data_IF_236228918491
#
_entry.id   IF_236228918491
#
_cell.length_a   1.000
_cell.length_b   1.000
_cell.length_c   1.000
_cell.angle_alpha   90.00
_cell.angle_beta   90.00
_cell.angle_gamma   90.00
#
_symmetry.space_group_name_H-M   'P 1'
#
loop_
_entity.id
_entity.type
_entity.pdbx_description
1 polymer ?
#
# COMPACT_ATOMS: atom_id res chain seq x y z
N UNK A 1 -53.29 -4.70 48.26
CA UNK A 1 -52.01 -4.08 47.76
C UNK A 1 -50.85 -4.84 48.76
N UNK A 2 -50.71 -6.07 47.57
CA UNK A 2 -49.35 -7.15 47.90
C UNK A 2 -49.04 -7.44 46.39
N UNK A 3 -50.27 -6.80 45.41
CA UNK A 3 -49.76 -7.07 43.89
C UNK A 3 -49.04 -6.08 43.15
N UNK A 4 -48.83 -4.83 44.20
CA UNK A 4 -48.56 -3.54 43.05
C UNK A 4 -47.03 -3.56 43.01
N UNK A 5 -46.45 -4.59 43.74
CA UNK A 5 -44.73 -4.57 44.42
C UNK A 5 -44.02 -5.28 43.62
N UNK A 6 -44.76 -6.09 43.19
CA UNK A 6 -44.06 -7.35 42.01
C UNK A 6 -43.91 -6.43 40.70
N UNK A 7 -44.28 -6.14 40.25
CA UNK A 7 -44.49 -4.84 38.90
C UNK A 7 -43.08 -4.63 38.92
N UNK A 8 -42.77 -3.62 40.58
CA UNK A 8 -41.47 -2.75 40.57
C UNK A 8 -40.59 -3.07 40.25
N UNK A 9 -39.80 -4.60 40.24
CA UNK A 9 -38.80 -5.78 40.27
C UNK A 9 -38.52 -5.73 38.61
N UNK A 10 -39.53 -6.12 38.23
CA UNK A 10 -39.15 -6.24 36.38
C UNK A 10 -38.63 -5.32 35.77
N UNK A 11 -38.72 -3.65 35.98
CA UNK A 11 -38.88 -3.05 35.09
C UNK A 11 -37.12 -2.50 35.00
N UNK A 12 -36.28 -2.93 35.92
CA UNK A 12 -34.66 -2.76 36.04
C UNK A 12 -33.59 -4.00 35.96
N UNK A 13 -34.55 -4.47 34.89
CA UNK A 13 -33.11 -5.61 34.30
C UNK A 13 -32.93 -5.31 32.70
N UNK A 14 -32.01 -5.08 31.98
CA UNK A 14 -31.81 -4.47 30.26
C UNK A 14 -32.06 -3.65 29.74
N UNK A 15 -31.62 -2.41 30.57
CA UNK A 15 -30.89 -0.90 29.73
C UNK A 15 -29.41 -1.50 29.93
N UNK A 16 -28.72 -2.95 28.97
CA UNK A 16 -27.65 -2.59 28.71
C UNK A 16 -27.64 -1.88 27.80
N UNK A 17 -27.22 -0.88 27.96
CA UNK A 17 -26.28 0.46 27.27
C UNK A 17 -25.56 -0.39 26.89
N UNK A 18 -25.53 -0.54 24.94
CA UNK A 18 -24.54 -1.14 24.01
C UNK A 18 -23.64 0.53 24.34
N UNK A 19 -22.70 0.31 25.32
CA UNK A 19 -21.45 1.73 25.28
C UNK A 19 -20.94 0.91 23.98
N UNK A 20 -20.94 2.10 23.03
CA UNK A 20 -20.39 1.76 21.57
C UNK A 20 -18.97 2.17 22.07
N UNK A 21 -18.21 1.40 22.21
CA UNK A 21 -16.97 1.70 22.84
C UNK A 21 -16.18 2.24 21.82
N UNK A 22 -15.77 3.48 21.73
CA UNK A 22 -14.68 4.10 20.99
C UNK A 22 -13.66 3.22 20.34
N UNK A 23 -13.73 2.56 19.72
CA UNK A 23 -12.49 1.71 18.61
C UNK A 23 -11.26 2.56 19.04
N UNK A 24 -11.09 3.70 19.28
CA UNK A 24 -9.95 3.75 19.26
C UNK A 24 -9.17 3.63 21.06
N UNK A 25 -7.75 4.10 20.71
CA UNK A 25 -6.96 3.43 22.29
C UNK A 25 -6.76 4.69 23.04
N UNK A 26 -6.75 4.25 24.57
CA UNK A 26 -6.42 5.17 24.99
C UNK A 26 -5.02 5.85 25.13
N UNK A 27 -4.81 6.71 25.55
CA UNK A 27 -3.73 7.69 26.04
C UNK A 27 -2.64 6.29 26.73
N UNK A 28 -2.97 5.94 27.76
CA UNK A 28 -2.42 4.82 28.50
C UNK A 28 -2.03 3.52 27.91
N UNK A 29 -3.34 3.17 27.41
CA UNK A 29 -2.78 1.90 26.46
C UNK A 29 -1.76 1.99 25.33
N UNK A 30 -1.92 3.52 24.35
CA UNK A 30 -0.74 3.39 23.68
C UNK A 30 0.39 3.41 24.10
N UNK A 31 0.83 4.18 25.69
CA UNK A 31 2.19 4.42 26.42
C UNK A 31 2.10 2.69 26.67
N UNK A 32 1.51 2.05 26.94
CA UNK A 32 1.96 -0.01 27.18
C UNK A 32 2.09 -0.41 26.08
N UNK A 33 1.33 0.05 24.84
CA UNK A 33 2.14 -0.88 23.61
C UNK A 33 3.18 -0.25 23.25
N UNK A 34 3.68 0.86 23.19
CA UNK A 34 5.40 1.75 23.10
C UNK A 34 6.43 0.78 24.07
N UNK A 35 6.04 0.82 25.37
CA UNK A 35 6.80 -0.24 26.05
C UNK A 35 6.87 -2.03 26.03
N UNK A 36 6.03 -2.50 25.26
CA UNK A 36 5.65 -3.56 24.45
C UNK A 36 6.58 -3.87 23.44
N UNK A 37 6.55 -2.73 22.47
CA UNK A 37 7.22 -2.15 21.24
C UNK A 37 8.61 -2.47 21.23
N UNK A 38 9.38 -1.82 22.51
CA UNK A 38 10.16 -1.08 22.98
C UNK A 38 11.05 -2.87 23.43
N UNK A 39 10.73 -3.49 24.48
CA UNK A 39 10.63 -4.54 24.50
C UNK A 39 10.74 -5.64 23.50
N UNK A 40 9.86 -5.69 22.48
CA UNK A 40 9.78 -6.58 21.69
C UNK A 40 10.90 -6.49 20.59
N UNK A 41 11.49 -5.03 20.35
CA UNK A 41 12.51 -4.86 19.42
C UNK A 41 13.69 -5.56 20.17
N UNK A 42 14.34 -5.30 21.32
CA UNK A 42 15.47 -5.36 22.42
C UNK A 42 15.52 -6.86 22.16
N UNK A 43 14.39 -7.21 22.65
CA UNK A 43 14.83 -9.15 22.66
C UNK A 43 14.61 -9.78 21.39
N UNK A 44 13.96 -9.17 20.34
CA UNK A 44 13.39 -10.65 19.07
C UNK A 44 13.73 -9.72 17.85
N UNK A 45 14.74 -8.55 17.62
CA UNK A 45 14.96 -8.39 16.58
C UNK A 45 16.61 -8.52 16.54
N UNK A 46 16.63 -9.08 15.24
CA UNK A 46 18.05 -9.61 15.19
C UNK A 46 18.73 -9.11 14.57
N UNK A 47 18.81 -7.46 14.23
CA UNK A 47 19.61 -6.55 13.15
C UNK A 47 19.34 -5.52 14.35
N UNK A 48 18.46 -5.67 15.23
CA UNK A 48 18.84 -3.90 15.78
C UNK A 48 19.46 -3.07 16.16
N UNK A 49 20.46 -3.19 16.73
CA UNK A 49 21.84 -2.38 16.41
C UNK A 49 22.75 -2.73 15.27
N UNK A 50 22.42 -2.80 14.19
CA UNK A 50 23.35 -2.91 12.87
C UNK A 50 23.66 -1.19 12.48
N UNK A 51 22.65 -0.50 12.49
CA UNK A 51 22.43 1.01 12.46
C UNK A 51 22.35 1.91 13.11
N UNK A 52 21.86 1.29 14.25
CA UNK A 52 21.91 2.84 15.76
C UNK A 52 22.77 2.07 17.08
N UNK A 53 22.72 2.98 17.39
CA UNK A 53 23.39 2.63 18.63
C UNK A 53 21.97 2.61 20.13
N UNK A 54 22.54 1.60 20.90
CA UNK A 54 21.76 1.71 22.09
C UNK A 54 21.08 3.35 22.27
N UNK A 55 22.00 4.28 22.62
CA UNK A 55 21.24 5.45 23.06
C UNK A 55 20.63 6.19 21.69
N UNK A 56 20.64 6.02 20.63
CA UNK A 56 19.53 6.56 19.20
C UNK A 56 18.93 5.79 19.56
N UNK A 57 18.56 4.31 19.58
CA UNK A 57 17.50 3.76 20.10
C UNK A 57 16.48 4.29 20.91
N UNK A 58 17.27 4.39 22.05
CA UNK A 58 16.73 4.82 23.34
C UNK A 58 16.17 6.70 23.07
N UNK A 59 16.37 7.33 22.42
CA UNK A 59 15.87 8.42 22.11
C UNK A 59 14.64 8.08 20.92
N UNK A 60 14.88 7.72 20.28
CA UNK A 60 13.70 7.38 19.33
C UNK A 60 12.22 6.36 20.42
N UNK A 61 12.32 5.32 21.19
CA UNK A 61 11.38 5.11 21.77
C UNK A 61 11.24 6.21 22.59
N UNK A 62 11.85 6.95 23.17
CA UNK A 62 11.30 8.27 24.55
C UNK A 62 10.90 9.11 23.36
N UNK A 63 10.89 9.36 22.38
CA UNK A 63 10.26 10.31 21.08
C UNK A 63 8.99 9.49 20.89
N UNK A 64 9.08 8.30 20.22
CA UNK A 64 7.71 8.09 20.31
C UNK A 64 6.54 7.85 21.35
N UNK A 65 7.40 7.69 22.65
CA UNK A 65 6.50 7.42 23.83
C UNK A 65 5.78 9.06 23.84
N UNK A 66 6.35 10.28 24.15
CA UNK A 66 5.85 11.37 23.96
C UNK A 66 5.31 11.84 23.15
N UNK A 67 5.28 11.28 22.13
CA UNK A 67 4.24 12.04 20.75
C UNK A 67 2.99 11.05 20.62
N UNK A 68 2.94 9.59 21.57
CA UNK A 68 1.94 8.70 21.69
C UNK A 68 0.69 9.02 22.35
N UNK A 69 1.24 10.62 23.29
CA UNK A 69 0.42 10.78 24.34
C UNK A 69 -0.79 11.11 24.03
N UNK A 70 -0.45 12.36 23.20
CA UNK A 70 -1.26 13.27 22.01
C UNK A 70 -2.08 12.99 20.81
N UNK A 71 -1.47 11.55 20.04
CA UNK A 71 -1.76 11.18 18.83
C UNK A 71 -3.05 10.61 18.84
N UNK A 72 -3.85 10.57 17.90
CA UNK A 72 -4.71 9.88 17.21
C UNK A 72 -4.17 8.82 16.58
N UNK A 73 -5.15 7.62 16.76
CA UNK A 73 -4.87 6.19 16.41
C UNK A 73 -4.37 6.60 14.80
N UNK A 74 -4.52 6.75 14.08
CA UNK A 74 -4.10 7.06 12.43
C UNK A 74 -2.47 8.05 12.69
N UNK A 75 -2.36 8.75 13.63
CA UNK A 75 -1.20 9.56 13.38
C UNK A 75 -0.19 8.48 14.27
N UNK A 76 -1.09 7.79 15.42
CA UNK A 76 -0.06 6.71 16.39
C UNK A 76 0.39 5.52 15.16
N UNK A 77 -0.26 5.43 14.13
CA UNK A 77 0.16 4.29 13.11
C UNK A 77 0.68 4.93 12.15
N UNK A 78 0.98 6.04 11.92
CA UNK A 78 2.22 6.77 11.35
C UNK A 78 3.65 6.75 12.08
N UNK A 79 3.57 6.87 13.43
CA UNK A 79 4.62 7.27 13.75
C UNK A 79 5.77 5.43 14.15
N UNK A 80 4.27 4.87 14.73
CA UNK A 80 4.92 3.46 14.53
C UNK A 80 5.39 2.89 13.34
N UNK A 81 5.22 3.31 11.94
CA UNK A 81 5.78 2.84 11.30
C UNK A 81 6.92 3.84 10.83
N UNK A 82 7.22 4.77 10.89
CA UNK A 82 8.20 6.13 10.78
C UNK A 82 9.62 4.94 11.63
N UNK A 83 9.03 4.68 12.89
CA UNK A 83 9.67 3.91 13.75
C UNK A 83 10.35 2.94 13.31
N UNK A 84 9.49 1.49 12.68
CA UNK A 84 10.43 1.08 12.27
C UNK A 84 10.47 1.05 10.43
N UNK A 85 10.38 2.08 10.14
CA UNK A 85 11.49 2.64 8.62
C UNK A 85 12.65 2.97 9.42
N UNK A 86 13.01 3.77 10.38
CA UNK A 86 13.81 4.12 10.77
C UNK A 86 14.91 3.06 11.41
N UNK A 87 14.28 2.25 12.09
CA UNK A 87 15.71 1.03 11.88
C UNK A 87 16.43 0.61 10.69
N UNK A 88 15.81 0.64 9.41
CA UNK A 88 16.42 0.55 8.36
C UNK A 88 16.79 -0.80 7.75
N UNK A 89 15.91 -1.81 8.39
CA UNK A 89 15.09 -3.31 8.02
C UNK A 89 13.95 -3.22 6.93
N UNK A 90 14.28 -4.01 5.84
CA UNK A 90 13.34 -4.31 4.50
C UNK A 90 12.29 -5.05 5.21
N UNK A 91 12.67 -5.67 6.81
CA UNK A 91 11.71 -7.16 7.10
C UNK A 91 10.97 -6.64 7.99
N UNK A 92 11.11 -5.10 8.71
CA UNK A 92 10.43 -5.09 9.78
C UNK A 92 9.92 -3.67 9.49
N UNK A 93 8.28 -3.88 9.69
CA UNK A 93 7.33 -2.34 9.24
C UNK A 93 5.54 -2.96 9.83
N UNK A 94 5.24 -2.24 10.14
CA UNK A 94 3.84 -2.31 10.38
C UNK A 94 2.70 -3.27 9.22
N UNK A 95 2.84 -4.44 9.44
CA UNK A 95 1.89 -4.74 8.28
C UNK A 95 0.29 -4.93 8.40
N UNK A 96 -0.34 -4.19 7.48
CA UNK A 96 -1.69 -3.62 7.11
C UNK A 96 -2.61 -5.02 7.01
N UNK A 97 -1.77 -6.00 6.43
CA UNK A 97 -2.31 -7.22 5.83
C UNK A 97 -2.87 -8.31 7.23
N UNK A 98 -2.32 -8.05 8.23
CA UNK A 98 -2.61 -8.91 9.37
C UNK A 98 -3.27 -8.46 10.48
N UNK A 99 -4.50 -7.57 10.38
CA UNK A 99 -5.13 -7.02 11.14
C UNK A 99 -6.49 -6.93 11.49
N UNK A 100 -6.96 -6.87 12.82
CA UNK A 100 -8.52 -7.36 12.74
C UNK A 100 -9.47 -6.34 11.93
N UNK A 101 -10.65 -6.89 11.35
CA UNK A 101 -11.41 -5.93 10.85
C UNK A 101 -11.50 -4.96 11.53
N UNK A 102 -12.38 -4.46 12.85
CA UNK A 102 -11.70 -3.08 13.41
C UNK A 102 -11.07 -2.47 12.86
N UNK A 103 -9.82 -2.59 13.65
CA UNK A 103 -8.73 -1.57 13.23
C UNK A 103 -8.65 -1.82 11.95
N UNK A 104 -8.72 -2.46 11.03
CA UNK A 104 -8.82 -2.20 9.50
C UNK A 104 -9.66 -1.02 8.90
N UNK A 105 -10.91 -0.85 9.47
CA UNK A 105 -11.97 -0.26 9.28
C UNK A 105 -11.74 1.53 9.91
N UNK A 106 -10.85 1.51 11.17
CA UNK A 106 -10.64 2.85 11.53
C UNK A 106 -9.24 3.29 11.20
N UNK A 107 -8.40 3.05 10.15
CA UNK A 107 -7.20 3.23 10.13
C UNK A 107 -7.38 3.77 8.54
N UNK A 108 -7.57 2.16 7.90
CA UNK A 108 -7.48 2.54 6.14
C UNK A 108 -8.79 2.88 5.43
N UNK A 109 -8.50 3.34 4.62
CA UNK A 109 -9.25 3.76 3.70
C UNK A 109 -10.33 2.83 2.84
N UNK A 110 -11.86 3.15 2.77
CA UNK A 110 -12.26 1.87 1.65
C UNK A 110 -12.06 2.52 0.17
N UNK A 111 -11.53 3.36 -0.15
CA UNK A 111 -11.45 4.32 -1.47
C UNK A 111 -10.17 4.40 -1.80
N UNK A 112 -9.59 4.11 -3.18
CA UNK A 112 -8.26 4.43 -3.07
C UNK A 112 -7.74 4.61 -4.70
N UNK A 113 -7.02 5.52 -4.79
CA UNK A 113 -6.30 6.18 -5.78
C UNK A 113 -6.78 5.65 -7.81
N UNK A 114 -7.42 5.73 -8.42
CA UNK A 114 -7.48 5.76 -9.48
C UNK A 114 -6.77 5.36 -10.71
N UNK A 115 -5.87 6.29 -10.67
CA UNK A 115 -4.29 6.44 -11.67
C UNK A 115 -3.32 5.43 -10.42
N UNK A 116 -2.80 4.48 -11.81
CA UNK A 116 -1.33 3.64 -11.82
C UNK A 116 -0.80 4.54 -12.00
N UNK A 117 0.73 4.59 -11.23
CA UNK A 117 2.22 5.32 -11.42
C UNK A 117 3.14 4.64 -10.69
N UNK A 118 3.90 5.31 -11.84
CA UNK A 118 5.47 4.95 -11.54
C UNK A 118 6.04 5.73 -10.51
N UNK A 119 7.06 6.01 -10.01
CA UNK A 119 8.40 6.74 -9.49
C UNK A 119 9.33 6.41 -10.16
N UNK A 120 9.91 7.57 -11.30
CA UNK A 120 10.84 7.81 -11.87
C UNK A 120 11.62 9.32 -11.81
N UNK A 121 12.41 8.76 -11.31
CA UNK A 121 13.36 10.34 -10.90
C UNK A 121 12.51 11.19 -9.78
N UNK A 122 11.96 11.04 -9.08
CA UNK A 122 10.96 11.41 -8.36
C UNK A 122 9.96 12.35 -8.72
N UNK A 123 9.25 11.57 -9.70
CA UNK A 123 8.38 12.20 -10.20
C UNK A 123 7.23 10.74 -10.48
N UNK A 124 6.05 11.04 -10.15
CA UNK A 124 4.81 9.98 -10.54
C UNK A 124 4.47 9.93 -12.39
N UNK A 125 4.84 9.25 -12.67
CA UNK A 125 4.40 8.80 -13.99
C UNK A 125 3.34 7.84 -13.85
N UNK A 126 2.54 8.37 -14.40
CA UNK A 126 1.14 7.50 -15.03
C UNK A 126 1.36 6.13 -16.28
N UNK A 127 1.30 5.22 -15.08
CA UNK A 127 1.28 3.64 -15.87
C UNK A 127 0.36 3.38 -16.48
N UNK A 128 -1.12 3.50 -16.01
CA UNK A 128 -2.33 3.26 -16.52
C UNK A 128 -3.89 4.14 -15.74
N UNK A 129 -4.78 5.06 -16.56
CA UNK A 129 -5.65 5.62 -15.79
C UNK A 129 -6.83 4.31 -15.85
N UNK A 130 -7.62 4.34 -14.75
CA UNK A 130 -8.85 3.45 -14.23
C UNK A 130 -9.84 4.28 -14.17
N UNK A 131 -9.75 5.51 -14.00
CA UNK A 131 -11.25 6.68 -14.13
C UNK A 131 -11.67 6.67 -15.20
N UNK A 132 -13.05 7.20 -15.54
CA UNK A 132 -13.78 7.21 -16.35
C UNK A 132 -13.13 8.62 -17.54
N UNK A 133 -13.12 8.90 -16.92
CA UNK A 133 -11.96 10.33 -17.41
C UNK A 133 -10.63 10.03 -18.23
N UNK A 134 -10.86 10.53 -19.37
CA UNK A 134 -9.71 10.30 -20.30
C UNK A 134 -8.38 11.48 -20.58
N UNK A 135 -8.68 12.71 -19.80
CA UNK A 135 -7.88 13.84 -19.39
C UNK A 135 -6.43 13.71 -19.27
N UNK A 136 -6.42 12.86 -18.32
CA UNK A 136 -5.10 12.16 -17.79
C UNK A 136 -4.39 11.04 -18.97
N UNK A 137 -3.59 10.64 -19.15
CA UNK A 137 -2.79 9.30 -20.02
C UNK A 137 -1.45 8.60 -19.72
N UNK A 138 -1.30 7.76 -19.63
CA UNK A 138 -0.22 6.53 -19.42
C UNK A 138 1.05 8.17 -20.59
N UNK A 139 1.96 8.29 -19.19
CA UNK A 139 3.35 9.21 -19.19
C UNK A 139 2.92 10.44 -19.22
N UNK A 140 1.87 10.89 -18.40
CA UNK A 140 1.18 12.31 -17.93
C UNK A 140 2.31 12.15 -16.42
N UNK A 141 3.18 13.29 -15.95
CA UNK A 141 3.56 13.16 -14.79
C UNK A 141 2.84 14.09 -14.17
N UNK A 142 2.16 13.21 -13.16
CA UNK A 142 1.95 13.88 -11.75
C UNK A 142 2.24 14.62 -10.91
N UNK A 143 1.87 15.82 -10.61
CA UNK A 143 2.39 17.21 -10.23
C UNK A 143 1.99 17.45 -8.75
N UNK A 144 0.68 16.50 -8.84
CA UNK A 144 -0.66 17.59 -7.34
C UNK A 144 -1.31 16.59 -7.29
N UNK A 145 -2.11 16.34 -6.38
CA UNK A 145 -3.06 15.36 -5.65
C UNK A 145 -4.01 16.59 -4.75
N UNK A 146 -5.33 16.30 -4.96
CA UNK A 146 -5.86 17.42 -3.50
C UNK A 146 -5.51 18.30 -3.43
N UNK A 147 -4.55 19.07 -4.60
CA UNK A 147 -3.99 20.00 -4.06
C UNK A 147 -2.27 20.48 -3.31
N UNK A 148 -2.06 19.20 -3.00
CA UNK A 148 -0.76 18.64 -2.34
C UNK A 148 0.45 18.21 -4.02
N UNK A 149 1.38 18.61 -3.43
CA UNK A 149 2.29 18.67 -4.70
C UNK A 149 2.89 16.84 -4.16
N UNK A 150 3.08 16.51 -5.44
CA UNK A 150 4.10 15.08 -5.51
C UNK A 150 5.26 15.00 -4.90
N UNK A 151 6.06 16.27 -4.09
CA UNK A 151 7.30 16.83 -3.69
C UNK A 151 6.54 16.67 -2.19
N UNK A 152 5.71 17.14 -1.67
CA UNK A 152 5.14 16.61 -0.28
C UNK A 152 4.49 15.39 -0.06
N UNK A 153 3.71 14.87 -0.70
CA UNK A 153 3.67 13.63 -0.80
C UNK A 153 4.58 12.31 -0.36
N UNK A 154 5.73 12.41 -1.56
CA UNK A 154 6.71 11.46 -1.93
C UNK A 154 7.43 11.66 -0.38
N UNK A 155 8.14 13.13 0.07
CA UNK A 155 8.83 13.31 0.75
C UNK A 155 7.74 12.73 2.77
N UNK A 156 6.52 13.03 2.62
CA UNK A 156 5.58 12.02 3.96
C UNK A 156 6.17 10.52 3.48
N UNK A 157 5.24 10.08 2.43
CA UNK A 157 5.40 8.71 2.20
C UNK A 157 6.87 8.14 2.38
N UNK A 158 8.13 8.63 1.93
CA UNK A 158 9.22 8.29 2.19
C UNK A 158 9.65 7.83 4.44
N UNK A 159 9.14 8.52 4.16
CA UNK A 159 9.22 8.57 5.81
C UNK A 159 8.85 7.33 7.10
N UNK A 160 8.28 6.49 5.67
CA UNK A 160 7.61 4.98 6.20
C UNK A 160 7.91 4.28 5.32
N UNK A 161 8.90 4.15 4.17
CA UNK A 161 8.90 3.44 3.35
C UNK A 161 10.32 2.56 3.98
N UNK A 162 9.93 1.46 4.01
CA UNK A 162 11.09 0.06 4.60
C UNK A 162 12.12 -0.04 3.49
N UNK A 163 13.49 -0.14 4.23
CA UNK A 163 14.10 -0.92 3.16
C UNK A 163 15.67 -1.23 3.87
N UNK A 164 16.35 -1.99 3.28
CA UNK A 164 17.38 -2.50 4.14
C UNK A 164 18.61 -1.45 4.06
N UNK A 165 19.13 -1.12 5.44
CA UNK A 165 20.89 -0.35 5.32
C UNK A 165 20.59 1.22 4.88
N UNK A 166 21.88 2.45 4.60
CA UNK A 166 21.98 3.42 4.52
C UNK A 166 21.80 3.69 3.33
N UNK A 167 21.66 2.87 2.28
CA UNK A 167 21.83 3.35 0.51
C UNK A 167 20.91 2.97 0.04
N UNK A 168 19.52 3.47 0.39
CA UNK A 168 17.76 3.15 0.22
C UNK A 168 16.57 3.64 -0.41
N UNK A 169 17.59 4.79 -0.89
CA UNK A 169 16.85 5.82 -1.59
C UNK A 169 16.08 5.13 -2.86
N UNK A 170 16.53 4.51 -3.76
CA UNK A 170 15.89 3.80 -5.26
C UNK A 170 15.07 2.66 -4.71
N UNK A 171 15.24 1.99 -3.89
CA UNK A 171 14.27 0.78 -3.23
C UNK A 171 12.98 1.56 -2.22
N UNK A 172 13.39 2.46 -1.61
CA UNK A 172 12.18 3.37 -0.84
C UNK A 172 11.36 3.92 -1.90
N UNK A 173 11.59 4.85 -2.87
CA UNK A 173 10.78 5.09 -4.14
C UNK A 173 10.39 4.25 -4.52
N UNK A 174 10.82 2.96 -5.27
CA UNK A 174 9.99 1.94 -5.58
C UNK A 174 9.20 1.71 -4.76
N UNK A 175 8.95 1.01 -3.38
CA UNK A 175 7.24 0.60 -2.78
C UNK A 175 6.53 1.49 -3.11
N UNK A 176 6.73 2.97 -3.30
CA UNK A 176 5.67 4.19 -3.27
C UNK A 176 4.75 3.53 -5.07
N UNK A 177 5.29 3.24 -5.79
CA UNK A 177 4.91 2.61 -6.70
C UNK A 177 3.67 2.38 -6.51
N UNK A 178 2.37 2.40 -7.48
CA UNK A 178 0.89 1.54 -7.91
C UNK A 178 1.22 0.96 -9.51
N UNK A 179 1.63 -0.13 -9.20
CA UNK A 179 1.55 -1.06 -10.79
C UNK A 179 0.71 -2.18 -10.85
N UNK A 180 0.33 -2.75 -11.67
CA UNK A 180 -0.81 -4.05 -11.61
C UNK A 180 -0.14 -5.06 -10.70
N UNK A 181 0.60 -5.56 -10.33
CA UNK A 181 0.48 -6.79 -9.59
C UNK A 181 0.35 -6.16 -8.28
N UNK A 182 0.33 -4.64 -7.80
CA UNK A 182 0.02 -4.72 -6.80
C UNK A 182 -1.92 -3.80 -6.58
N UNK A 183 -2.42 -4.07 -7.20
CA UNK A 183 -3.44 -3.10 -7.39
C UNK A 183 -4.54 -4.36 -7.24
N UNK A 184 -4.15 -5.80 -6.89
CA UNK A 184 -4.82 -7.05 -6.33
C UNK A 184 -5.93 -6.56 -5.13
N UNK A 185 -7.20 -6.77 -5.49
CA UNK A 185 -8.35 -6.31 -4.36
C UNK A 185 -7.91 -6.84 -2.69
N UNK A 186 -7.25 -7.66 -2.49
CA UNK A 186 -6.52 -8.00 -1.27
C UNK A 186 -5.31 -7.24 -1.08
N UNK A 187 -4.77 -6.71 -1.81
CA UNK A 187 -3.61 -6.00 -1.41
C UNK A 187 -4.07 -4.42 -0.95
N UNK A 188 -2.83 -3.45 -0.49
CA UNK A 188 -2.54 -2.50 -0.60
C UNK A 188 -1.13 -2.16 -0.57
N UNK A 189 -1.28 -1.33 -1.12
CA UNK A 189 0.27 -0.48 -1.79
C UNK A 189 0.81 0.59 -0.71
N UNK A 190 1.83 0.77 -0.53
CA UNK A 190 2.43 2.01 0.77
C UNK A 190 1.03 3.14 0.40
N UNK A 191 1.34 3.46 -1.24
CA UNK A 191 0.13 4.61 -1.40
C UNK A 191 -1.20 4.41 -0.52
N UNK A 192 -1.53 3.57 -0.69
CA UNK A 192 -2.99 3.40 -0.83
C UNK A 192 -3.06 3.48 1.42
N UNK A 193 -2.50 2.86 1.61
CA UNK A 193 -2.37 3.02 3.30
C UNK A 193 -2.18 4.51 3.70
N UNK A 194 -1.01 5.17 3.08
CA UNK A 194 -0.67 5.91 4.16
C UNK A 194 -0.88 7.40 3.18
N UNK A 195 -1.26 7.93 2.15
CA UNK A 195 -1.62 8.77 1.68
C UNK A 195 -2.98 9.48 2.24
N UNK A 196 -4.06 8.60 2.45
CA UNK A 196 -4.56 9.09 3.54
C UNK A 196 -4.63 9.03 5.19
N UNK A 197 -3.92 8.76 5.75
CA UNK A 197 -3.28 9.06 6.81
C UNK A 197 -2.10 10.27 7.26
N UNK A 198 -1.55 10.62 5.79
CA UNK A 198 -0.44 11.93 6.11
C UNK A 198 -1.36 12.85 5.48
N UNK A 199 -2.49 12.66 4.33
CA UNK A 199 -3.39 13.99 3.98
C UNK A 199 -4.85 14.10 4.58
N UNK A 200 -5.11 13.95 6.08
CA UNK A 200 -6.43 13.12 5.57
C UNK A 200 -7.39 14.05 5.65
N UNK A 201 -7.32 15.40 5.91
CA UNK A 201 -7.78 17.40 5.66
C UNK A 201 -8.10 17.54 4.39
N UNK A 202 -7.17 16.42 3.32
CA UNK A 202 -6.81 16.35 1.54
C UNK A 202 -7.63 15.62 1.15
N UNK A 203 -8.03 14.63 1.94
CA UNK A 203 -8.62 13.23 1.47
C UNK A 203 -10.05 13.25 1.01
N UNK A 204 -10.43 13.68 -0.07
CA UNK A 204 -11.85 13.13 -0.47
C UNK A 204 -12.19 11.60 -0.71
N UNK A 205 -12.68 10.98 0.05
CA UNK A 205 -13.21 9.25 -0.91
C UNK A 205 -13.77 9.60 -1.47
N UNK A 206 -14.62 10.64 -2.25
CA UNK A 206 -15.34 10.52 -3.41
C UNK A 206 -14.49 10.86 -4.44
N UNK A 207 -13.28 11.88 -4.65
CA UNK A 207 -13.00 12.08 -5.80
C UNK A 207 -11.70 12.99 -5.61
N UNK A 208 -11.22 12.52 -6.56
CA UNK A 208 -9.64 13.24 -6.81
C UNK A 208 -9.31 14.48 -7.29
N UNK A 209 -9.16 15.36 -7.39
CA UNK A 209 -8.48 16.30 -8.17
C UNK A 209 -7.13 16.46 -8.57
N UNK A 210 -6.76 15.93 -9.56
CA UNK A 210 -5.20 15.52 -9.90
C UNK A 210 -4.66 16.83 -11.19
N UNK A 211 -3.61 16.95 -10.79
CA UNK A 211 -2.71 18.34 -11.98
C UNK A 211 -1.50 17.24 -12.28
N UNK A 212 -1.79 17.46 -13.77
CA UNK A 212 -0.87 16.95 -14.64
C UNK A 212 0.17 17.61 -15.10
N UNK A 213 1.24 17.10 -15.70
CA UNK A 213 2.44 17.57 -16.99
C UNK A 213 2.39 16.77 -18.10
N UNK A 214 2.03 16.90 -19.23
CA UNK A 214 1.77 16.16 -20.61
C UNK A 214 3.16 15.94 -20.71
N UNK A 215 3.38 14.86 -22.02
CA UNK A 215 4.56 14.65 -22.25
C UNK A 215 5.28 15.97 -23.06
N UNK A 216 4.28 17.13 -23.78
CA UNK A 216 4.26 18.12 -24.46
C UNK A 216 4.18 19.26 -23.50
N UNK A 217 4.72 18.97 -22.61
CA UNK A 217 4.81 20.10 -21.18
C UNK A 217 3.33 20.76 -21.17
N UNK A 218 2.42 21.09 -21.65
CA UNK A 218 1.14 21.25 -21.03
C UNK A 218 0.50 20.55 -20.02
N UNK A 219 0.11 21.40 -19.31
CA UNK A 219 -0.77 21.19 -17.66
C UNK A 219 -2.27 20.89 -17.67
N UNK A 220 -2.50 20.39 -17.52
CA UNK A 220 -3.81 19.62 -17.50
C UNK A 220 -4.60 19.41 -16.09
N UNK A 221 -5.40 19.91 -15.61
CA UNK A 221 -6.56 19.32 -14.20
C UNK A 221 -7.70 18.52 -14.70
N UNK A 222 -8.06 17.48 -13.82
CA UNK A 222 -9.01 16.64 -13.64
C UNK A 222 -9.68 16.16 -12.30
N UNK A 223 -10.97 16.63 -12.13
CA UNK A 223 -11.21 15.97 -10.74
C UNK A 223 -12.05 14.03 -11.51
N UNK A 224 -11.50 13.39 -10.59
CA UNK A 224 -11.69 12.16 -11.25
C UNK A 224 -12.19 11.57 -9.75
N UNK A 225 -13.54 9.91 -10.12
CA UNK A 225 -13.90 9.20 -9.09
C UNK A 225 -13.08 8.95 -8.04
N UNK A 226 -12.85 8.50 -7.14
CA UNK A 226 -12.45 7.37 -6.41
C UNK A 226 -12.71 5.89 -6.73
N UNK A 227 -12.14 5.14 -6.36
CA UNK A 227 -12.68 3.92 -6.47
C UNK A 227 -12.71 2.97 -5.46
N UNK A 228 -13.21 1.89 -4.96
CA UNK A 228 -13.01 1.07 -4.16
C UNK A 228 -11.76 -0.08 -4.62
N UNK A 229 -11.02 -1.18 -3.94
CA UNK A 229 -9.72 -1.64 -4.59
C UNK A 229 -10.22 -3.06 -5.11
N UNK A 230 -11.87 -3.41 -4.76
CA UNK A 230 -12.65 -4.32 -6.25
C UNK A 230 -12.55 -3.34 -7.18
N UNK A 231 -13.13 -2.24 -7.30
CA UNK A 231 -13.58 -1.54 -8.57
C UNK A 231 -12.12 -1.45 -9.50
N UNK A 232 -11.17 -0.73 -8.83
CA UNK A 232 -9.66 -0.68 -9.17
C UNK A 232 -9.67 -2.12 -9.64
N UNK A 233 -9.24 -3.22 -9.26
CA UNK A 233 -8.88 -4.74 -10.16
C UNK A 233 -9.84 -4.47 -10.74
N UNK A 234 -11.08 -4.68 -10.98
CA UNK A 234 -12.23 -5.09 -11.70
C UNK A 234 -11.79 -4.56 -13.19
N UNK A 235 -11.85 -2.68 -13.46
CA UNK A 235 -11.55 -2.21 -14.03
C UNK A 235 -10.65 -2.28 -14.99
N UNK A 236 -9.04 -2.68 -14.12
CA UNK A 236 -7.82 -2.87 -14.41
C UNK A 236 -7.95 -4.20 -15.47
N UNK A 237 -8.57 -4.98 -14.60
CA UNK A 237 -9.15 -6.60 -15.46
C UNK A 237 -9.43 -6.31 -17.02
N UNK A 238 -10.61 -5.39 -16.67
CA UNK A 238 -11.14 -5.63 -17.94
C UNK A 238 -11.05 -4.44 -19.26
N UNK A 239 -10.19 -3.99 -18.42
CA UNK A 239 -8.97 -3.09 -19.63
C UNK A 239 -7.70 -3.30 -20.38
N UNK A 240 -7.22 -4.33 -19.32
CA UNK A 240 -5.94 -4.93 -19.84
C UNK A 240 -5.65 -6.10 -19.41
N UNK A 241 -7.05 -7.00 -18.90
CA UNK A 241 -6.60 -8.25 -18.96
C UNK A 241 -6.32 -8.58 -17.52
N UNK A 242 -5.71 -10.29 -17.26
CA UNK A 242 -5.45 -10.54 -15.78
C UNK A 242 -4.70 -10.14 -15.36
N UNK A 243 -4.21 -9.70 -14.25
CA UNK A 243 -3.45 -9.40 -13.44
C UNK A 243 -2.22 -10.69 -13.09
N UNK A 244 -0.62 -10.36 -13.33
CA UNK A 244 0.22 -11.48 -13.52
C UNK A 244 -0.03 -12.39 -12.12
N UNK A 245 -0.05 -13.40 -12.15
CA UNK A 245 0.06 -14.54 -10.96
C UNK A 245 0.31 -15.60 -11.33
N UNK A 246 1.52 -16.48 -10.60
CA UNK A 246 1.55 -17.71 -10.63
C UNK A 246 2.52 -17.82 -12.16
N UNK A 247 2.30 -18.81 -12.62
CA UNK A 247 2.34 -19.18 -13.78
C UNK A 247 1.70 -18.51 -15.09
N UNK A 248 0.56 -17.80 -14.76
CA UNK A 248 0.27 -16.83 -15.71
C UNK A 248 1.21 -15.59 -15.94
N UNK A 249 1.87 -15.46 -14.85
CA UNK A 249 2.80 -13.93 -14.85
C UNK A 249 3.65 -13.97 -15.88
N UNK A 250 3.85 -15.35 -16.61
CA UNK A 250 4.92 -15.37 -18.12
C UNK A 250 4.12 -15.61 -19.02
N UNK A 251 4.68 -15.04 -20.32
CA UNK A 251 4.07 -15.65 -21.85
C UNK A 251 5.12 -15.68 -22.52
N UNK A 252 5.65 -16.82 -23.64
CA UNK A 252 6.40 -16.64 -24.66
C UNK A 252 5.43 -17.10 -25.46
N UNK A 253 5.66 -16.25 -26.88
CA UNK A 253 5.31 -17.26 -28.13
C UNK A 253 5.91 -16.45 -29.15
N UNK A 254 5.78 -17.12 -30.75
CA UNK A 254 6.31 -16.64 -31.88
C UNK A 254 4.97 -15.34 -32.24
N UNK A 255 5.60 -14.48 -32.94
CA UNK A 255 4.54 -12.98 -33.10
C UNK A 255 4.85 -13.65 -34.71
N UNK A 256 5.71 -13.95 -35.51
CA UNK A 256 6.19 -14.79 -36.83
C UNK A 256 7.43 -15.20 -36.89
N UNK A 257 8.03 -15.70 -38.16
CA UNK A 257 9.36 -16.49 -38.37
C UNK A 257 10.26 -15.99 -37.90
N UNK A 258 10.45 -15.00 -37.44
CA UNK A 258 11.63 -14.12 -36.90
C UNK A 258 11.68 -13.07 -35.40
N UNK A 259 10.42 -13.17 -34.98
CA UNK A 259 10.12 -12.38 -34.06
C UNK A 259 9.14 -13.32 -32.63
N UNK A 260 9.95 -13.34 -31.64
CA UNK A 260 9.49 -14.19 -30.60
C UNK A 260 9.42 -12.72 -29.27
N UNK A 261 7.78 -13.34 -28.98
CA UNK A 261 7.60 -12.69 -27.91
C UNK A 261 7.38 -13.13 -26.12
N UNK A 262 8.33 -12.62 -25.81
CA UNK A 262 8.68 -12.76 -24.23
C UNK A 262 7.69 -11.47 -23.40
N UNK A 263 7.06 -12.09 -21.99
CA UNK A 263 6.83 -11.54 -21.50
C UNK A 263 6.98 -11.97 -19.61
N UNK A 264 7.54 -11.15 -18.65
CA UNK A 264 7.61 -11.64 -17.55
C UNK A 264 6.53 -10.59 -16.83
N UNK A 265 5.84 -10.56 -16.15
CA UNK A 265 5.01 -10.04 -15.76
C UNK A 265 5.45 -9.89 -13.97
N UNK A 266 5.78 -10.85 -13.17
CA UNK A 266 6.47 -10.65 -12.29
C UNK A 266 7.54 -11.54 -11.70
N UNK A 267 8.42 -12.05 -11.16
CA UNK A 267 9.67 -12.49 -10.52
C UNK A 267 9.55 -13.99 -9.71
N UNK A 268 8.18 -13.44 -9.29
CA UNK A 268 7.59 -14.77 -8.35
C UNK A 268 7.28 -15.96 -8.65
N UNK A 269 8.31 -17.18 -8.26
CA UNK A 269 8.50 -18.60 -9.11
C UNK A 269 8.42 -19.74 -7.83
N UNK A 270 7.99 -19.19 -6.96
CA UNK A 270 8.49 -20.53 -6.14
C UNK A 270 7.10 -21.72 -5.99
N UNK A 271 6.06 -21.40 -6.45
CA UNK A 271 4.39 -22.26 -6.73
C UNK A 271 4.76 -22.77 -8.26
N UNK A 272 5.85 -21.94 -9.18
CA UNK A 272 5.31 -22.96 -10.41
C UNK A 272 5.99 -24.38 -10.64
N UNK A 273 5.19 -24.94 -10.84
CA UNK A 273 5.05 -26.32 -11.63
C UNK A 273 5.69 -27.44 -12.69
N UNK A 274 5.85 -25.62 -13.61
CA UNK A 274 6.21 -26.15 -15.34
C UNK A 274 7.73 -26.00 -15.05
N UNK A 275 8.16 -27.17 -16.00
CA UNK A 275 9.74 -27.32 -16.34
C UNK A 275 10.15 -26.30 -16.96
N UNK A 276 10.81 -25.14 -16.71
CA UNK A 276 10.76 -24.18 -17.63
C UNK A 276 11.94 -24.72 -18.26
N UNK A 277 13.15 -25.25 -17.73
CA UNK A 277 14.48 -25.91 -18.62
C UNK A 277 13.72 -26.45 -19.79
N UNK A 278 13.32 -27.79 -19.90
CA UNK A 278 12.62 -28.02 -21.12
C UNK A 278 11.64 -27.53 -21.87
N UNK A 279 11.11 -26.48 -21.29
CA UNK A 279 10.11 -25.76 -22.20
C UNK A 279 10.78 -24.86 -22.77
N UNK A 280 11.81 -24.20 -22.37
CA UNK A 280 12.87 -23.38 -23.35
C UNK A 280 13.69 -24.17 -24.01
N UNK A 281 14.23 -25.00 -23.90
CA UNK A 281 14.90 -25.90 -25.26
C UNK A 281 13.85 -26.23 -25.54
N UNK A 282 12.56 -26.72 -25.64
CA UNK A 282 11.83 -26.85 -27.23
C UNK A 282 11.53 -25.73 -27.60
N UNK A 283 11.56 -24.30 -26.60
CA UNK A 283 11.08 -23.50 -27.85
C UNK A 283 12.61 -22.95 -28.22
N UNK A 284 13.91 -23.12 -28.13
CA UNK A 284 15.11 -22.62 -29.04
C UNK A 284 15.14 -23.98 -29.91
N UNK A 285 14.75 -24.90 -29.84
CA UNK A 285 14.50 -25.95 -30.97
C UNK A 285 13.85 -25.30 -31.97
N UNK A 286 12.69 -25.18 -31.35
CA UNK A 286 11.51 -24.85 -32.71
C UNK A 286 12.32 -23.28 -33.35
N UNK A 287 12.83 -22.73 -33.20
CA UNK A 287 13.72 -21.78 -33.84
C UNK A 287 14.69 -21.86 -34.60
N UNK A 288 15.11 -23.28 -34.10
CA UNK A 288 16.21 -23.67 -35.69
C UNK A 288 15.62 -24.50 -36.56
N UNK A 289 13.88 -24.59 -36.59
CA UNK A 289 13.67 -24.78 -37.76
C UNK A 289 13.22 -23.77 -38.65
N UNK A 290 13.23 -23.58 -39.50
CA UNK A 290 12.37 -22.70 -40.96
C UNK A 290 11.16 -23.01 -40.89
N UNK A 291 10.47 -22.58 -40.82
CA UNK A 291 8.45 -22.60 -41.30
C UNK A 291 8.77 -23.36 -42.95
N UNK A 292 8.18 -24.53 -43.06
CA UNK A 292 8.52 -25.53 -44.31
C UNK A 292 7.32 -24.25 -45.42
N UNK A 293 7.59 -23.55 -45.94
CA UNK A 293 6.81 -23.32 -46.86
C UNK A 293 5.86 -23.92 -47.46
N UNK A 294 4.74 -24.07 -47.53
CA UNK A 294 3.82 -24.69 -48.27
C UNK A 294 3.05 -24.04 -49.69
#
# INVERSE_FOLDING_TARGET
>A
MRLLLILLFISCHFFVLAQSSSNNLLKQQRLEEVTIIRTAFQQLHPGLYRYHTKAQLEQDFEKLARQAMTATDKQYFILLSQLASNLKCGHTYLNPWNQQSAAKKAIFSETVFPLLFQVIERKLIVAANLAADKIIQPGDEITAINGITTKRIMDSLLTVSRADGNNTLNKKLNNLNVLPPDVDSSAYTLFDVFFPLFFPESFNAATFTVEVIKPNKKRKKATIKALTKKERHATYVARYGALPAGEKSWQFKFLDSSIAYFKIGNFVTWSWKKDYKNTWIACLRSCKTPPRKT
#
